data_IF_598330173607
#
_entry.id   IF_598330173607
#
_cell.length_a   1.000
_cell.length_b   1.000
_cell.length_c   1.000
_cell.angle_alpha   90.00
_cell.angle_beta   90.00
_cell.angle_gamma   90.00
#
_symmetry.space_group_name_H-M   'P 1'
#
loop_
_entity.id
_entity.type
_entity.pdbx_description
1 polymer ?
#
# COMPACT_ATOMS: atom_id res chain seq x y z
N UNK A 1 46.87 42.75 -4.50
CA UNK A 1 46.98 41.83 -5.33
C UNK A 1 46.45 40.54 -5.55
N UNK A 2 45.93 40.22 -4.43
CA UNK A 2 46.11 38.74 -3.96
C UNK A 2 44.45 38.33 -3.46
N UNK A 3 43.64 39.62 -4.00
CA UNK A 3 42.31 38.75 -3.39
C UNK A 3 41.10 38.96 -4.75
N UNK A 4 41.39 39.36 -5.91
CA UNK A 4 41.01 39.37 -7.06
C UNK A 4 41.44 37.90 -7.59
N UNK A 5 41.83 37.28 -7.96
CA UNK A 5 42.21 36.05 -7.85
C UNK A 5 41.35 34.88 -7.04
N UNK A 6 40.78 35.12 -6.26
CA UNK A 6 40.08 33.98 -5.26
C UNK A 6 38.61 34.45 -5.93
N UNK A 7 38.54 35.42 -5.95
CA UNK A 7 37.31 35.85 -6.28
C UNK A 7 36.47 35.24 -7.72
N UNK A 8 37.80 35.23 -8.89
CA UNK A 8 37.88 34.92 -10.27
C UNK A 8 37.65 33.15 -10.05
N UNK A 9 38.29 32.50 -8.95
CA UNK A 9 38.49 31.37 -9.06
C UNK A 9 36.76 30.87 -8.48
N UNK A 10 36.76 31.40 -7.77
CA UNK A 10 35.13 31.30 -7.03
C UNK A 10 33.78 31.29 -7.61
N UNK A 11 33.61 32.09 -8.99
CA UNK A 11 32.85 32.51 -10.12
C UNK A 11 33.20 31.64 -11.10
N UNK A 12 34.08 31.38 -11.44
CA UNK A 12 34.36 30.34 -12.24
C UNK A 12 34.09 28.36 -12.00
N UNK A 13 33.63 28.49 -10.30
CA UNK A 13 33.22 26.98 -10.18
C UNK A 13 31.89 27.50 -9.88
N UNK A 14 31.70 28.25 -9.61
CA UNK A 14 29.73 28.55 -9.91
C UNK A 14 29.21 28.48 -10.94
N UNK A 15 29.98 28.85 -12.17
CA UNK A 15 29.73 28.54 -13.67
C UNK A 15 29.55 26.94 -14.13
N UNK A 16 30.39 26.42 -13.29
CA UNK A 16 30.40 24.45 -13.39
C UNK A 16 29.66 23.64 -13.08
N UNK A 17 28.81 24.40 -12.26
CA UNK A 17 28.02 23.21 -11.26
C UNK A 17 26.12 24.08 -11.77
N UNK A 18 26.45 24.48 -13.53
CA UNK A 18 25.06 24.21 -13.43
C UNK A 18 24.47 23.41 -14.57
N UNK A 19 23.90 22.67 -13.87
CA UNK A 19 23.34 21.33 -14.42
C UNK A 19 22.96 21.64 -16.43
N UNK A 20 23.30 21.11 -16.79
CA UNK A 20 22.48 20.81 -18.07
C UNK A 20 21.02 20.87 -18.38
N UNK A 21 20.45 22.19 -19.19
CA UNK A 21 19.27 21.63 -19.68
C UNK A 21 19.01 20.65 -19.88
N UNK A 22 17.88 19.63 -19.05
CA UNK A 22 17.07 18.83 -19.48
C UNK A 22 16.15 18.97 -20.70
N UNK A 23 16.36 18.56 -21.26
CA UNK A 23 15.75 18.64 -22.71
C UNK A 23 14.83 17.62 -22.28
N UNK A 24 13.21 18.51 -22.74
CA UNK A 24 12.18 17.48 -22.15
C UNK A 24 12.06 16.21 -23.16
N UNK A 25 12.09 15.23 -22.14
CA UNK A 25 12.55 13.49 -22.86
C UNK A 25 11.45 13.43 -23.59
N UNK A 26 11.16 13.30 -24.93
CA UNK A 26 10.07 12.56 -25.48
C UNK A 26 9.57 11.34 -25.04
N UNK A 27 8.05 11.54 -24.50
CA UNK A 27 7.50 10.80 -24.29
C UNK A 27 6.99 9.18 -25.21
N UNK A 28 7.79 8.51 -25.25
CA UNK A 28 7.97 7.55 -25.66
C UNK A 28 6.67 6.62 -25.39
N UNK A 29 5.14 6.75 -25.61
CA UNK A 29 3.88 6.20 -25.51
C UNK A 29 4.30 5.26 -25.45
N UNK A 30 5.11 4.21 -25.25
CA UNK A 30 4.86 2.41 -25.32
C UNK A 30 3.76 2.09 -23.75
N UNK A 31 2.70 2.53 -24.19
CA UNK A 31 1.79 1.79 -23.08
C UNK A 31 1.60 0.80 -22.82
N UNK A 32 2.20 -0.23 -22.53
CA UNK A 32 2.07 -1.38 -21.74
C UNK A 32 0.53 -1.18 -21.36
N UNK A 33 -0.45 -2.20 -21.55
CA UNK A 33 -1.42 -2.25 -21.11
C UNK A 33 -1.38 -2.62 -19.26
N UNK A 34 -2.44 -1.97 -18.49
CA UNK A 34 -1.79 -2.13 -17.54
C UNK A 34 -2.35 -3.42 -16.79
N UNK A 35 -1.94 -4.19 -16.25
CA UNK A 35 -2.07 -5.55 -16.14
C UNK A 35 -3.46 -5.51 -15.67
N UNK A 36 -4.86 -6.13 -16.41
CA UNK A 36 -6.18 -6.34 -15.67
C UNK A 36 -6.01 -6.66 -14.12
N UNK A 37 -6.56 -5.71 -13.84
CA UNK A 37 -6.65 -6.05 -12.27
C UNK A 37 -7.25 -7.70 -12.40
N UNK A 38 -6.66 -8.50 -11.77
CA UNK A 38 -7.04 -10.03 -11.38
C UNK A 38 -8.27 -9.86 -10.25
N UNK A 39 -9.39 -10.15 -10.67
CA UNK A 39 -10.91 -9.92 -9.82
C UNK A 39 -10.50 -11.15 -8.72
N UNK A 40 -10.01 -12.04 -8.56
CA UNK A 40 -9.40 -12.93 -7.54
C UNK A 40 -8.50 -12.08 -6.34
N UNK A 41 -7.95 -11.03 -6.48
CA UNK A 41 -7.84 -9.88 -5.43
C UNK A 41 -9.06 -8.79 -4.62
N UNK A 42 -9.75 -8.84 -5.72
CA UNK A 42 -11.11 -7.53 -4.90
C UNK A 42 -11.93 -8.95 -4.59
N UNK A 43 -11.62 -9.30 -3.07
CA UNK A 43 -12.42 -9.57 -2.12
C UNK A 43 -13.76 -8.35 -2.66
N UNK A 44 -15.29 -8.62 -1.75
CA UNK A 44 -16.46 -7.74 -1.92
C UNK A 44 -15.94 -7.09 -0.80
N UNK A 45 -16.18 -5.47 -1.24
CA UNK A 45 -15.70 -4.55 -0.01
C UNK A 45 -17.16 -5.10 1.27
N UNK A 46 -16.33 -4.98 2.33
CA UNK A 46 -17.09 -5.06 3.85
C UNK A 46 -18.39 -4.47 3.52
N UNK A 47 -19.51 -4.55 3.96
CA UNK A 47 -20.92 -3.84 3.72
C UNK A 47 -20.83 -2.58 3.50
N UNK A 48 -21.51 -1.74 2.27
CA UNK A 48 -21.53 -0.76 2.18
C UNK A 48 -22.36 0.12 2.99
N UNK A 49 -22.40 0.24 4.18
CA UNK A 49 -23.69 0.57 4.91
C UNK A 49 -23.19 1.75 5.55
N UNK A 50 -22.67 2.82 4.81
CA UNK A 50 -22.16 3.85 5.52
C UNK A 50 -22.06 5.31 4.26
N UNK A 51 -22.65 6.14 4.56
CA UNK A 51 -22.92 7.98 3.84
C UNK A 51 -21.96 7.75 2.90
N UNK A 52 -20.45 7.18 3.05
CA UNK A 52 -19.23 7.25 2.27
C UNK A 52 -19.14 6.13 0.96
N UNK A 53 -20.02 5.45 0.96
CA UNK A 53 -19.79 5.06 0.00
C UNK A 53 -19.55 4.99 -1.44
N UNK A 54 -20.27 5.95 -2.07
CA UNK A 54 -20.45 6.81 -3.13
C UNK A 54 -19.03 7.39 -3.55
N UNK A 55 -18.40 8.23 -2.69
CA UNK A 55 -17.22 9.11 -2.57
C UNK A 55 -16.07 7.83 -2.56
N UNK A 56 -16.17 6.65 -1.76
CA UNK A 56 -15.21 6.20 -1.90
C UNK A 56 -15.45 5.05 -3.23
N UNK A 57 -16.29 4.70 -3.34
CA UNK A 57 -16.30 4.19 -4.98
C UNK A 57 -16.05 5.05 -6.32
N UNK A 58 -16.12 6.12 -6.03
CA UNK A 58 -15.88 6.95 -7.14
C UNK A 58 -13.87 6.78 -6.96
N UNK A 59 -13.20 6.99 -5.87
CA UNK A 59 -11.82 6.98 -5.63
C UNK A 59 -11.46 5.64 -6.63
N UNK A 60 -12.04 4.67 -5.85
CA UNK A 60 -11.96 3.09 -6.71
C UNK A 60 -11.81 3.23 -8.18
N UNK A 61 -12.77 4.07 -8.69
CA UNK A 61 -13.11 4.12 -10.02
C UNK A 61 -12.04 4.76 -10.67
N UNK A 62 -11.53 5.98 -10.32
CA UNK A 62 -10.34 6.90 -10.96
C UNK A 62 -9.14 6.08 -10.99
N UNK A 63 -8.84 5.20 -9.92
CA UNK A 63 -7.75 3.81 -9.93
C UNK A 63 -8.04 2.82 -11.02
N UNK A 64 -9.28 2.19 -11.22
CA UNK A 64 -9.39 1.74 -12.16
C UNK A 64 -9.54 1.99 -13.53
N UNK A 65 -9.87 3.06 -13.80
CA UNK A 65 -9.62 4.02 -15.10
C UNK A 65 -8.07 4.55 -15.44
N UNK A 66 -7.04 3.92 -13.84
CA UNK A 66 -5.59 4.15 -14.58
C UNK A 66 -5.50 5.68 -13.93
N UNK A 67 -6.37 6.23 -13.26
CA UNK A 67 -5.34 7.91 -12.55
C UNK A 67 -5.04 7.19 -11.05
N UNK A 68 -4.45 6.43 -10.84
CA UNK A 68 -3.99 5.99 -10.07
C UNK A 68 -3.63 6.94 -8.96
N UNK A 69 -3.00 8.07 -9.22
CA UNK A 69 -2.59 9.02 -8.14
C UNK A 69 -3.41 10.04 -7.54
N UNK A 70 -4.55 10.42 -8.19
CA UNK A 70 -5.50 11.13 -7.98
C UNK A 70 -6.51 10.02 -6.92
N UNK A 71 -6.52 8.67 -7.12
CA UNK A 71 -7.78 7.71 -6.53
C UNK A 71 -7.15 7.09 -5.33
N UNK A 72 -5.71 6.89 -5.36
CA UNK A 72 -5.56 6.88 -4.31
C UNK A 72 -4.73 8.10 -3.05
N UNK A 73 -4.42 9.23 -3.76
CA UNK A 73 -4.93 10.81 -2.70
C UNK A 73 -6.18 10.78 -1.98
N UNK A 74 -7.71 10.93 -2.61
CA UNK A 74 -8.63 10.58 -2.57
C UNK A 74 -8.52 9.14 -1.77
N UNK A 75 -8.41 8.24 -1.37
CA UNK A 75 -8.62 7.27 -0.84
C UNK A 75 -8.13 7.53 0.66
N UNK A 76 -7.15 7.81 0.40
CA UNK A 76 -6.16 8.20 1.64
C UNK A 76 -6.91 9.02 2.44
N UNK A 77 -7.40 10.44 2.08
CA UNK A 77 -8.22 11.61 2.78
C UNK A 77 -9.12 10.97 3.01
N UNK A 78 -10.13 9.90 2.54
CA UNK A 78 -11.37 9.36 2.91
C UNK A 78 -10.74 8.67 4.03
N UNK A 79 -10.32 7.88 4.26
CA UNK A 79 -9.68 7.01 5.49
C UNK A 79 -9.35 7.84 6.22
N UNK A 80 -8.54 9.03 6.66
CA UNK A 80 -7.83 9.54 7.53
C UNK A 80 -8.98 10.70 8.10
N UNK A 81 -10.44 10.97 7.50
CA UNK A 81 -11.59 11.51 7.74
C UNK A 81 -12.42 10.03 8.91
N UNK A 82 -11.70 9.05 8.60
CA UNK A 82 -12.54 8.11 9.23
C UNK A 82 -11.89 7.47 10.90
N UNK A 83 -13.00 6.69 11.67
CA UNK A 83 -12.05 6.99 12.98
C UNK A 83 -12.90 5.05 13.52
N UNK A 84 -12.27 4.41 14.26
CA UNK A 84 -12.46 3.11 14.04
C UNK A 84 -12.75 2.23 13.36
N UNK A 85 -13.46 1.43 13.36
CA UNK A 85 -13.74 0.29 12.41
C UNK A 85 -13.96 0.53 11.08
N UNK A 86 -14.85 1.09 10.63
CA UNK A 86 -14.25 2.64 9.16
C UNK A 86 -13.38 2.73 8.81
N UNK A 87 -12.73 3.26 9.93
CA UNK A 87 -11.24 3.85 9.46
C UNK A 87 -10.31 2.17 9.37
N UNK A 88 -10.53 1.31 9.70
CA UNK A 88 -9.54 -0.12 9.63
C UNK A 88 -10.26 -0.69 8.28
N UNK A 89 -11.05 -0.80 7.83
CA UNK A 89 -11.59 -0.89 6.54
C UNK A 89 -11.29 -0.56 5.59
N UNK A 90 -11.24 0.64 5.41
CA UNK A 90 -10.82 1.96 4.67
C UNK A 90 -9.27 1.78 4.41
N UNK A 91 -8.33 1.65 5.62
CA UNK A 91 -7.25 1.00 5.27
C UNK A 91 -6.59 0.06 4.80
N UNK A 92 -7.68 -1.23 5.10
CA UNK A 92 -7.28 -2.55 5.04
C UNK A 92 -7.38 -2.43 3.18
N UNK A 93 -8.69 -1.79 2.53
CA UNK A 93 -9.26 -1.78 1.28
C UNK A 93 -8.15 -0.97 0.61
N UNK A 94 -7.46 0.42 1.06
CA UNK A 94 -6.22 0.72 0.59
C UNK A 94 -5.33 0.19 0.25
N UNK A 95 -4.70 -0.51 1.03
CA UNK A 95 -3.51 -1.75 1.17
C UNK A 95 -3.82 -2.82 0.14
N UNK A 96 -5.31 -3.44 -0.18
CA UNK A 96 -5.35 -4.53 -1.41
C UNK A 96 -4.97 -3.74 -2.66
N UNK A 97 -5.69 -2.44 -2.46
CA UNK A 97 -5.73 -1.67 -4.06
C UNK A 97 -4.20 -1.78 -4.23
N UNK A 98 -3.24 -0.75 -3.64
CA UNK A 98 -1.80 -0.81 -3.49
C UNK A 98 -1.22 -2.26 -3.72
N UNK A 99 -1.34 -3.44 -3.62
CA UNK A 99 -1.36 -4.69 -3.85
C UNK A 99 -1.65 -5.26 -4.98
N UNK A 100 -3.02 -4.66 -5.54
CA UNK A 100 -3.21 -5.16 -6.73
C UNK A 100 -2.35 -4.11 -7.85
N UNK A 101 -2.53 -3.11 -7.96
CA UNK A 101 -1.91 -2.27 -8.83
C UNK A 101 0.04 -2.24 -8.68
N UNK A 102 0.52 -3.46 -8.37
CA UNK A 102 1.91 -3.93 -7.46
C UNK A 102 2.67 -2.54 -7.13
N UNK A 103 2.17 -1.83 -5.78
CA UNK A 103 2.87 -0.92 -5.13
C UNK A 103 3.07 -2.11 -3.66
N UNK A 104 3.87 -2.81 -4.02
CA UNK A 104 3.85 -3.85 -2.68
C UNK A 104 3.95 -2.74 -1.65
N UNK A 105 5.34 -2.59 -1.52
CA UNK A 105 5.59 -1.83 -0.20
C UNK A 105 4.94 -0.93 -0.08
N UNK A 106 3.94 0.01 -0.27
CA UNK A 106 2.91 0.56 0.15
C UNK A 106 2.15 0.05 0.87
N UNK A 107 1.28 -1.41 0.16
CA UNK A 107 0.50 -2.27 0.77
C UNK A 107 0.84 -3.00 1.84
N UNK A 108 2.19 -3.46 1.82
CA UNK A 108 2.60 -4.21 3.10
C UNK A 108 2.49 -3.20 4.26
N UNK A 109 3.31 -1.97 4.09
CA UNK A 109 3.42 -0.85 4.85
C UNK A 109 2.04 -0.41 5.83
N UNK A 110 0.85 -0.45 5.08
CA UNK A 110 -0.01 -0.45 5.65
C UNK A 110 -1.07 -1.32 6.43
N UNK A 111 -0.31 -2.83 5.68
CA UNK A 111 -1.42 -4.11 6.13
C UNK A 111 -0.21 -4.33 7.76
N UNK A 112 1.60 -3.69 8.11
CA UNK A 112 2.11 -3.98 8.87
C UNK A 112 1.63 -2.95 10.02
N UNK A 113 0.93 -1.99 9.55
CA UNK A 113 0.46 -0.69 10.56
C UNK A 113 -0.87 -1.57 11.16
N UNK A 114 -1.66 -2.01 10.36
CA UNK A 114 -2.98 -2.79 10.71
C UNK A 114 -2.64 -3.57 11.98
N UNK A 115 -2.05 -4.23 11.58
CA UNK A 115 -1.70 -5.63 12.31
C UNK A 115 -0.92 -5.09 13.49
N UNK A 116 0.02 -4.28 13.65
CA UNK A 116 0.78 -3.55 15.02
C UNK A 116 -0.53 -2.92 15.92
N UNK A 117 -1.39 -2.32 15.10
CA UNK A 117 -2.82 -1.45 15.79
C UNK A 117 -3.38 -2.71 16.93
N UNK A 118 -3.69 -3.83 15.74
CA UNK A 118 -4.62 -4.88 16.34
C UNK A 118 -3.94 -5.34 17.31
N UNK A 119 -2.06 -5.37 17.26
CA UNK A 119 -1.80 -5.80 18.77
C UNK A 119 -1.99 -4.94 19.73
N UNK A 120 -1.64 -3.88 19.77
CA UNK A 120 -1.40 -2.67 20.96
C UNK A 120 -2.65 -2.46 21.37
N UNK A 121 -4.24 -2.58 20.62
CA UNK A 121 -5.42 -2.58 20.73
C UNK A 121 -6.25 -3.77 21.51
N UNK A 122 -5.69 -5.01 20.94
CA UNK A 122 -5.72 -6.12 21.62
C UNK A 122 -7.17 -6.22 20.86
N UNK A 123 -7.37 -6.30 19.86
CA UNK A 123 -8.73 -6.16 18.27
C UNK A 123 -9.33 -7.91 18.33
N UNK A 124 -8.19 -8.42 18.91
CA UNK A 124 -8.54 -10.15 18.63
C UNK A 124 -9.54 -10.51 20.08
N UNK A 125 -9.93 -9.82 20.70
CA UNK A 125 -10.69 -9.86 22.17
C UNK A 125 -12.47 -9.51 21.88
N UNK A 126 -12.58 -8.52 20.69
CA UNK A 126 -13.67 -7.87 20.68
C UNK A 126 -14.15 -7.47 19.01
N UNK A 127 -12.81 -7.38 17.71
CA UNK A 127 -13.10 -7.41 16.76
C UNK A 127 -13.72 -8.64 15.56
N UNK A 128 -14.17 -8.47 14.93
CA UNK A 128 -15.14 -9.61 13.88
C UNK A 128 -13.84 -10.28 13.41
N UNK A 129 -13.54 -12.08 13.25
CA UNK A 129 -12.57 -12.75 13.19
C UNK A 129 -12.38 -11.95 11.66
N UNK A 130 -13.48 -12.43 10.63
CA UNK A 130 -13.78 -11.71 9.43
C UNK A 130 -12.30 -10.40 8.99
N UNK A 131 -12.33 -9.64 9.51
CA UNK A 131 -11.58 -8.14 9.81
C UNK A 131 -10.27 -8.72 9.70
N UNK A 132 -9.82 -8.97 10.99
CA UNK A 132 -8.45 -9.85 11.42
C UNK A 132 -8.15 -10.79 10.49
N UNK A 133 -8.66 -12.02 10.04
CA UNK A 133 -7.99 -12.91 9.05
C UNK A 133 -7.85 -12.24 7.68
N UNK A 134 -8.57 -11.35 7.55
CA UNK A 134 -8.23 -10.30 6.30
C UNK A 134 -6.88 -10.17 5.68
N UNK A 135 -6.62 -8.94 6.98
CA UNK A 135 -5.26 -8.69 7.44
C UNK A 135 -4.08 -9.41 7.40
N UNK A 136 -4.39 -10.60 7.94
CA UNK A 136 -3.44 -11.38 8.56
C UNK A 136 -2.92 -12.30 7.21
N UNK A 137 -4.27 -12.83 6.46
CA UNK A 137 -3.89 -13.49 5.26
C UNK A 137 -3.29 -12.67 4.44
N UNK A 138 -3.79 -11.71 3.84
CA UNK A 138 -3.03 -10.50 3.43
C UNK A 138 -1.44 -10.35 3.50
N UNK A 139 -1.12 -10.44 4.89
CA UNK A 139 0.49 -10.25 4.99
C UNK A 139 0.89 -11.82 4.97
N UNK A 140 0.04 -13.06 5.33
CA UNK A 140 0.86 -14.29 5.05
C UNK A 140 1.15 -14.45 3.30
N UNK A 141 0.21 -14.02 2.59
CA UNK A 141 0.53 -14.01 1.35
C UNK A 141 1.84 -13.00 0.30
N UNK A 142 1.74 -12.10 0.89
CA UNK A 142 2.96 -11.31 0.57
C UNK A 142 4.08 -12.11 1.46
N UNK A 143 4.17 -12.67 2.17
CA UNK A 143 5.12 -13.18 2.79
C UNK A 143 5.48 -14.88 2.49
N UNK A 144 4.81 -15.50 2.16
CA UNK A 144 4.82 -16.48 1.59
C UNK A 144 5.92 -17.00 0.79
N UNK A 145 6.33 -16.33 -0.62
CA UNK A 145 7.05 -16.21 -1.33
C UNK A 145 8.37 -15.99 -1.31
N UNK A 146 8.49 -15.61 0.25
CA UNK A 146 9.99 -14.80 0.90
C UNK A 146 11.15 -16.59 0.72
N UNK A 147 12.20 -15.70 0.65
CA UNK A 147 13.11 -16.76 1.15
C UNK A 147 13.21 -17.64 2.06
N UNK A 148 12.92 -19.09 1.84
CA UNK A 148 13.06 -19.94 3.12
C UNK A 148 14.60 -19.87 4.83
N UNK A 149 13.68 -19.24 5.66
CA UNK A 149 15.49 -18.77 6.84
C UNK A 149 15.30 -17.39 5.96
N UNK A 150 14.46 -16.73 5.88
CA UNK A 150 14.44 -15.34 5.78
C UNK A 150 13.62 -14.73 6.77
N UNK A 151 14.20 -13.28 7.13
CA UNK A 151 13.03 -12.70 8.69
C UNK A 151 11.60 -12.85 8.23
N UNK A 152 11.51 -12.43 6.95
CA UNK A 152 10.09 -12.67 5.92
C UNK A 152 9.58 -13.64 6.25
N UNK A 153 9.87 -14.61 5.62
CA UNK A 153 9.54 -16.21 5.69
C UNK A 153 9.01 -16.15 7.07
N UNK A 154 9.77 -15.82 8.24
CA UNK A 154 9.35 -16.23 10.09
C UNK A 154 8.25 -15.49 9.60
N UNK A 155 8.29 -14.34 9.73
CA UNK A 155 6.65 -13.19 9.72
C UNK A 155 6.06 -13.76 9.51
N UNK A 156 5.72 -14.24 7.62
CA UNK A 156 4.93 -14.86 7.46
C UNK A 156 4.36 -16.17 7.66
N UNK A 157 4.59 -17.08 8.32
CA UNK A 157 4.93 -18.38 8.93
C UNK A 157 4.13 -17.57 10.06
N UNK A 158 4.52 -16.45 11.26
CA UNK A 158 3.32 -16.08 12.46
C UNK A 158 2.22 -15.45 12.00
N UNK A 159 1.98 -14.97 11.00
CA UNK A 159 0.55 -14.55 10.79
C UNK A 159 -0.46 -15.33 10.24
N UNK A 160 0.14 -16.56 9.63
CA UNK A 160 -0.62 -17.84 9.43
C UNK A 160 -0.91 -18.68 10.72
N UNK A 161 0.02 -18.56 11.83
CA UNK A 161 -0.42 -19.27 13.18
C UNK A 161 -1.42 -18.35 13.63
N UNK A 162 -1.28 -17.52 13.32
CA UNK A 162 -2.17 -16.44 14.15
C UNK A 162 -3.57 -16.56 13.54
N UNK A 163 -3.71 -16.64 12.26
CA UNK A 163 -4.76 -17.17 11.04
C UNK A 163 -5.66 -18.28 11.63
N UNK A 164 -4.51 -19.67 12.12
CA UNK A 164 -5.47 -20.67 12.28
C UNK A 164 -5.83 -20.75 13.83
N UNK A 165 -4.82 -20.07 14.84
CA UNK A 165 -6.02 -19.24 15.86
C UNK A 165 -6.99 -19.17 16.17
N UNK A 166 -7.34 -17.91 15.23
CA UNK A 166 -8.28 -16.91 15.27
C UNK A 166 -9.50 -17.88 14.16
N UNK A 167 -9.29 -18.31 13.05
CA UNK A 167 -10.45 -18.99 12.69
C UNK A 167 -9.27 -20.26 10.97
N UNK A 168 -10.02 -21.10 11.64
CA UNK A 168 -8.60 -22.59 10.52
C UNK A 168 -9.58 -22.59 9.27
N UNK A 169 -11.12 -22.23 8.66
CA UNK A 169 -11.28 -22.12 7.92
C UNK A 169 -10.85 -21.04 7.15
N UNK A 170 -10.80 -19.65 7.41
CA UNK A 170 -9.78 -19.02 6.76
C UNK A 170 -8.33 -19.10 6.69
N UNK A 171 -7.79 -19.63 7.79
CA UNK A 171 -6.53 -20.27 7.50
C UNK A 171 -6.21 -21.35 6.07
N UNK A 172 -6.91 -22.11 6.11
CA UNK A 172 -7.14 -22.84 5.16
C UNK A 172 -7.43 -22.49 3.73
N UNK A 173 -8.18 -21.02 3.46
CA UNK A 173 -8.59 -20.53 2.25
C UNK A 173 -7.51 -19.86 2.06
N UNK A 174 -7.05 -19.21 2.75
CA UNK A 174 -5.28 -18.62 2.77
C UNK A 174 -3.88 -18.98 2.24
N UNK A 175 -3.56 -20.46 2.40
CA UNK A 175 -2.80 -21.05 2.37
C UNK A 175 -2.98 -22.09 0.66
N UNK A 176 -4.23 -21.83 0.59
CA UNK A 176 -4.22 -22.76 -1.24
C UNK A 176 -3.48 -21.45 -2.26
#
# INVERSE_FOLDING_TARGET
MVRDKLLDDLLKRKRQEEPDPVEPGKSDGSGKPSPALDPRFLLPPFGSDGADGGSWGQAEELVRQGNIQEGLAEMTRLASQQYGRIHFQHRLRLAEICLVINRKRLGIAILEELAKSIDELHLEKWEAPELLGRIWGRLYQVYRDAEPGSEQATRGAAFLDRLCRLDPWQAFRWDQ
#
